data_IF_878016925912
#
_entry.id   IF_878016925912
#
_cell.length_a   1.000
_cell.length_b   1.000
_cell.length_c   1.000
_cell.angle_alpha   90.00
_cell.angle_beta   90.00
_cell.angle_gamma   90.00
#
_symmetry.space_group_name_H-M   'P 1'
#
loop_
_entity.id
_entity.type
_entity.pdbx_description
1 polymer ?
#
# COMPACT_ATOMS: atom_id res chain seq x y z
N UNK A 1 -11.80 -8.62 8.93
CA UNK A 1 -11.91 -7.11 9.00
C UNK A 1 -10.12 -6.94 8.98
N UNK A 2 -9.83 -6.42 7.83
CA UNK A 2 -9.07 -6.11 7.83
C UNK A 2 -8.06 -4.23 8.84
N UNK A 3 -8.60 -4.07 10.00
CA UNK A 3 -8.29 -2.83 10.60
C UNK A 3 -6.98 -2.83 11.29
N UNK A 4 -6.50 -2.01 11.19
CA UNK A 4 -5.79 -1.08 11.80
C UNK A 4 -4.26 -0.99 11.28
N UNK A 5 -3.24 -2.10 10.05
CA UNK A 5 -1.84 -2.44 9.90
C UNK A 5 -1.56 -1.71 8.87
N UNK A 6 -2.39 -0.91 8.02
CA UNK A 6 -1.66 -0.23 6.68
C UNK A 6 -0.71 0.59 6.39
N UNK A 7 0.34 0.41 6.34
CA UNK A 7 1.58 0.74 6.78
C UNK A 7 1.79 2.51 5.87
N UNK A 8 2.37 3.18 6.38
CA UNK A 8 2.10 4.62 5.87
C UNK A 8 2.53 5.08 4.49
N UNK A 9 3.36 4.31 4.00
CA UNK A 9 3.99 4.35 2.48
C UNK A 9 2.54 3.71 1.68
N UNK A 10 2.09 2.75 1.90
CA UNK A 10 1.04 2.48 1.42
C UNK A 10 -0.41 3.55 1.37
N UNK A 11 -0.35 3.93 2.60
CA UNK A 11 -1.07 5.14 2.42
C UNK A 11 -1.38 6.09 1.78
N UNK A 12 0.23 6.50 1.40
CA UNK A 12 0.20 7.65 0.08
C UNK A 12 0.16 7.24 -1.29
N UNK A 13 0.46 5.69 -1.44
CA UNK A 13 -0.21 5.65 -2.68
C UNK A 13 -1.41 5.45 -3.05
N UNK A 14 -2.04 5.11 -1.94
CA UNK A 14 -3.73 5.42 -2.24
C UNK A 14 -3.90 6.43 -2.32
N UNK A 15 -3.57 7.49 -1.72
CA UNK A 15 -3.89 8.97 -2.39
C UNK A 15 -3.55 9.51 -3.32
N UNK A 16 -1.83 8.94 -3.91
CA UNK A 16 -1.74 8.80 -4.57
C UNK A 16 -2.51 8.55 -6.14
N UNK A 17 -3.20 7.47 -5.89
CA UNK A 17 -3.86 6.88 -7.14
C UNK A 17 -5.33 7.76 -7.23
N UNK A 18 -5.89 8.03 -6.18
CA UNK A 18 -7.06 8.39 -6.00
C UNK A 18 -6.76 9.69 -6.14
N UNK A 19 -5.78 10.42 -6.12
CA UNK A 19 -5.61 11.78 -6.84
C UNK A 19 -5.40 11.65 -8.85
N UNK A 20 -4.66 10.74 -8.78
CA UNK A 20 -4.95 10.59 -10.29
C UNK A 20 -6.21 10.30 -11.07
N UNK A 21 -7.04 9.08 -9.81
CA UNK A 21 -8.46 8.50 -10.75
C UNK A 21 -9.31 9.87 -10.53
N UNK A 22 -9.35 10.81 -9.92
CA UNK A 22 -10.06 11.61 -9.22
C UNK A 22 -9.75 13.01 -9.23
N UNK A 23 -9.47 13.71 -10.71
CA UNK A 23 -8.23 14.71 -10.95
C UNK A 23 -9.19 16.05 -10.29
N UNK A 24 -10.54 16.30 -9.90
CA UNK A 24 -10.83 17.42 -9.43
C UNK A 24 -11.50 17.01 -7.89
N UNK A 25 -11.97 18.07 -6.97
CA UNK A 25 -12.78 17.86 -5.70
C UNK A 25 -14.29 17.26 -6.41
N UNK A 26 -14.73 17.83 -7.21
CA UNK A 26 -16.11 17.39 -7.10
C UNK A 26 -16.18 15.88 -8.20
N UNK A 27 -15.04 15.44 -9.01
CA UNK A 27 -15.25 13.97 -9.20
C UNK A 27 -15.25 13.17 -8.40
N UNK A 28 -14.29 13.81 -7.19
CA UNK A 28 -13.63 12.80 -5.74
C UNK A 28 -15.21 12.62 -5.25
N UNK A 29 -16.09 13.55 -4.88
CA UNK A 29 -17.53 14.30 -4.00
C UNK A 29 -18.52 12.71 -4.66
N UNK A 30 -18.35 13.10 -6.01
CA UNK A 30 -19.47 12.12 -6.89
C UNK A 30 -19.37 10.95 -6.66
N UNK A 31 -18.42 10.28 -6.98
CA UNK A 31 -17.38 8.84 -6.13
C UNK A 31 -18.14 8.45 -4.94
N UNK A 32 -17.62 9.12 -4.02
CA UNK A 32 -17.86 9.16 -2.32
C UNK A 32 -19.50 9.26 -2.00
N UNK A 33 -20.26 10.28 -2.97
CA UNK A 33 -21.62 10.24 -2.34
C UNK A 33 -22.21 8.82 -2.98
N UNK A 34 -21.91 8.86 -4.44
CA UNK A 34 -22.74 7.70 -5.12
C UNK A 34 -22.91 6.69 -5.25
N UNK A 35 -21.42 6.05 -4.55
CA UNK A 35 -20.77 4.70 -4.42
C UNK A 35 -20.41 4.46 -3.09
N UNK A 36 -20.31 5.09 -1.86
CA UNK A 36 -20.02 5.12 -0.42
C UNK A 36 -20.67 5.67 0.60
N UNK A 37 -22.01 6.57 -0.18
CA UNK A 37 -23.11 7.04 0.85
C UNK A 37 -22.22 8.05 1.61
N UNK A 38 -21.29 8.76 1.14
CA UNK A 38 -20.07 9.39 1.82
C UNK A 38 -20.37 11.19 1.55
N UNK A 39 -20.92 12.22 2.53
CA UNK A 39 -20.52 13.22 1.99
C UNK A 39 -19.11 14.13 2.16
N UNK A 40 -18.52 14.43 1.09
CA UNK A 40 -17.07 14.93 1.45
C UNK A 40 -16.87 16.02 2.74
N UNK A 41 -17.85 16.73 2.23
CA UNK A 41 -17.95 18.34 3.22
C UNK A 41 -17.82 17.69 4.55
N UNK A 42 -18.53 16.72 5.29
CA UNK A 42 -18.36 15.95 6.77
C UNK A 42 -17.46 15.07 6.98
N UNK A 43 -16.50 14.69 5.35
CA UNK A 43 -15.34 14.10 5.68
C UNK A 43 -14.18 15.38 5.87
N UNK A 44 -13.70 15.86 4.81
CA UNK A 44 -13.02 17.02 4.38
C UNK A 44 -13.74 18.01 3.65
N UNK A 45 -13.49 19.19 5.01
CA UNK A 45 -13.66 20.59 4.64
C UNK A 45 -12.31 21.78 4.55
N UNK A 46 -12.40 22.35 2.97
CA UNK A 46 -11.48 23.57 2.83
C UNK A 46 -10.37 22.50 2.39
N UNK A 47 -9.43 23.20 1.53
CA UNK A 47 -8.19 23.19 1.14
C UNK A 47 -7.82 22.23 -0.63
N UNK A 48 -6.78 21.95 -0.84
CA UNK A 48 -6.87 21.78 -1.76
C UNK A 48 -7.23 19.93 -2.18
N UNK A 49 -6.90 19.82 -3.60
CA UNK A 49 -7.16 18.12 -3.91
C UNK A 49 -6.80 17.15 -2.97
N UNK A 50 -5.09 17.38 -2.76
CA UNK A 50 -4.36 16.44 -2.19
C UNK A 50 -4.62 16.18 -0.51
N UNK A 51 -5.00 17.66 -0.46
CA UNK A 51 -5.33 17.47 1.33
C UNK A 51 -6.80 17.11 1.73
N UNK A 52 -7.26 16.94 0.57
CA UNK A 52 -8.94 15.96 0.91
C UNK A 52 -8.76 14.99 0.51
N UNK A 53 -8.05 14.33 -0.42
CA UNK A 53 -8.05 12.75 -0.75
C UNK A 53 -7.18 12.32 0.76
N UNK A 54 -6.19 12.70 1.35
CA UNK A 54 -5.25 12.50 2.25
C UNK A 54 -6.58 12.54 3.70
N UNK A 55 -7.76 13.14 4.40
CA UNK A 55 -8.54 12.86 5.00
C UNK A 55 -9.11 12.07 4.69
N UNK A 56 -9.77 11.75 3.59
CA UNK A 56 -10.97 10.96 2.88
C UNK A 56 -9.96 9.69 3.27
N UNK A 57 -8.76 9.14 3.16
CA UNK A 57 -7.93 8.48 3.10
C UNK A 57 -8.05 7.73 5.02
N UNK A 58 -7.67 8.66 6.20
CA UNK A 58 -7.65 8.74 7.29
C UNK A 58 -8.52 8.42 7.73
N UNK A 59 -9.68 8.96 7.00
CA UNK A 59 -11.17 8.68 7.91
C UNK A 59 -11.76 6.97 7.18
N UNK A 60 -11.00 6.50 6.13
CA UNK A 60 -11.85 5.22 5.78
C UNK A 60 -10.53 3.85 6.30
N UNK A 61 -9.02 4.86 6.69
CA UNK A 61 -8.75 3.30 7.94
C UNK A 61 -9.11 3.99 9.33
N UNK A 62 -9.49 4.87 9.83
CA UNK A 62 -9.66 5.21 11.24
C UNK A 62 -11.40 4.85 11.63
N UNK A 63 -12.32 5.34 10.65
CA UNK A 63 -13.89 4.61 10.60
C UNK A 63 -14.11 3.14 10.40
N UNK A 64 -14.17 2.72 11.05
CA UNK A 64 -14.83 1.16 10.35
C UNK A 64 -15.20 0.80 8.75
N UNK A 65 -15.29 1.86 7.82
CA UNK A 65 -15.23 2.33 6.39
C UNK A 65 -14.80 2.06 5.41
N UNK A 66 -13.46 1.06 5.71
CA UNK A 66 -12.92 -0.01 4.66
C UNK A 66 -12.08 0.80 3.59
N UNK A 67 -10.74 1.13 4.03
CA UNK A 67 -9.60 1.27 3.19
C UNK A 67 -9.92 0.22 1.69
N UNK A 68 -10.24 -1.30 1.64
CA UNK A 68 -10.58 -1.98 0.78
C UNK A 68 -11.83 -1.72 -0.02
N UNK A 69 -12.84 -1.03 0.77
CA UNK A 69 -14.08 -0.93 0.34
C UNK A 69 -13.59 0.49 -0.69
N UNK A 70 -13.27 1.87 -0.15
CA UNK A 70 -12.30 2.89 -0.91
C UNK A 70 -12.02 2.19 -2.05
N UNK A 71 -10.98 1.53 -2.32
CA UNK A 71 -10.18 1.47 -3.43
C UNK A 71 -11.31 0.91 -4.54
N UNK A 72 -11.78 -0.66 -4.25
CA UNK A 72 -12.79 -1.14 -4.89
C UNK A 72 -13.77 -0.52 -5.85
N UNK A 73 -14.20 1.34 -4.53
CA UNK A 73 -15.41 1.91 -5.65
C UNK A 73 -14.62 2.96 -6.28
N UNK A 74 -13.61 3.33 -5.74
CA UNK A 74 -12.86 4.25 -6.76
C UNK A 74 -12.42 3.13 -8.24
N UNK A 75 -11.82 2.15 -7.86
CA UNK A 75 -12.07 1.14 -9.25
C UNK A 75 -13.15 0.83 -9.75
N UNK A 76 -14.32 0.77 -9.55
CA UNK A 76 -15.66 0.76 -10.18
C UNK A 76 -16.11 1.79 -11.20
N UNK A 77 -15.47 2.95 -10.20
CA UNK A 77 -15.88 4.06 -11.17
C UNK A 77 -15.07 4.44 -12.52
N UNK A 78 -13.47 4.69 -12.35
CA UNK A 78 -12.43 4.46 -13.03
C UNK A 78 -11.95 2.90 -13.52
N UNK A 79 -12.42 2.21 -14.05
CA UNK A 79 -11.95 0.41 -14.41
C UNK A 79 -10.28 0.72 -15.13
N UNK A 80 -10.21 1.57 -16.25
CA UNK A 80 -8.92 1.31 -16.45
C UNK A 80 -7.94 1.99 -16.16
N UNK A 81 -7.88 3.22 -14.91
CA UNK A 81 -6.95 3.70 -14.40
C UNK A 81 -5.86 2.55 -14.02
N UNK A 82 -4.42 2.73 -14.21
CA UNK A 82 -3.84 1.69 -13.99
C UNK A 82 -3.52 1.78 -13.00
N UNK A 83 -3.15 3.23 -12.26
CA UNK A 83 -2.71 3.95 -10.47
C UNK A 83 -3.88 2.71 -9.79
N UNK A 84 -5.07 2.51 -10.02
CA UNK A 84 -5.89 2.02 -8.75
C UNK A 84 -6.16 0.56 -9.39
N UNK A 85 -5.39 0.29 -10.28
CA UNK A 85 -5.34 -1.50 -10.56
C UNK A 85 -3.94 -1.72 -9.77
N UNK A 86 -2.98 -0.67 -9.52
CA UNK A 86 -1.75 -1.02 -9.11
C UNK A 86 -1.73 -1.26 -7.75
N UNK A 87 -2.80 -0.94 -7.00
CA UNK A 87 -2.47 -0.09 -6.12
C UNK A 87 -3.55 -1.26 -5.24
N UNK A 88 -4.71 -1.62 -5.86
CA UNK A 88 -5.30 -2.83 -5.14
C UNK A 88 -4.97 -3.89 -4.68
N UNK A 89 -4.48 -4.64 -6.19
CA UNK A 89 -3.53 -5.68 -5.92
C UNK A 89 -2.43 -5.69 -4.96
N UNK A 90 -1.77 -4.50 -5.11
CA UNK A 90 -0.81 -4.22 -3.84
C UNK A 90 -1.43 -4.15 -2.39
N UNK A 91 -2.34 -3.25 -2.44
CA UNK A 91 -3.32 -3.43 -0.82
C UNK A 91 -3.60 -5.13 -0.80
N UNK A 92 -4.00 -5.34 -1.50
CA UNK A 92 -4.53 -6.75 -1.19
C UNK A 92 -3.09 -7.55 -0.34
N UNK A 93 -2.43 -7.39 -1.15
CA UNK A 93 -0.74 -8.75 -1.10
C UNK A 93 -0.39 -8.20 0.34
N UNK A 94 0.18 -6.81 0.55
CA UNK A 94 0.47 -6.13 1.15
C UNK A 94 -0.34 -6.09 2.84
N UNK A 95 -1.62 -6.36 2.80
CA UNK A 95 -2.61 -5.89 3.72
C UNK A 95 -2.31 -7.82 4.59
N UNK A 96 -2.64 -8.68 3.53
CA UNK A 96 -2.15 -10.21 3.59
C UNK A 96 -1.02 -10.13 4.91
N UNK A 97 -0.10 -10.06 4.53
CA UNK A 97 1.54 -10.22 4.59
C UNK A 97 1.80 -9.75 5.72
N UNK A 98 1.17 -8.23 6.70
CA UNK A 98 1.28 -7.71 7.27
C UNK A 98 0.45 -8.39 8.55
N UNK A 99 -0.55 -8.59 7.96
CA UNK A 99 -1.95 -9.37 8.90
C UNK A 99 -1.01 -10.67 9.80
N UNK A 100 -0.62 -11.63 8.79
CA UNK A 100 0.50 -12.30 8.84
C UNK A 100 1.71 -12.78 9.81
N UNK A 101 2.64 -11.18 9.72
CA UNK A 101 3.70 -10.93 10.16
C UNK A 101 4.24 -10.13 11.55
N UNK A 102 3.02 -9.26 11.34
CA UNK A 102 2.68 -8.37 12.51
C UNK A 102 3.12 -9.02 13.41
N UNK A 103 2.35 -9.60 13.96
CA UNK A 103 2.22 -10.47 15.22
C UNK A 103 3.44 -11.09 15.86
N UNK A 104 4.57 -11.71 14.79
CA UNK A 104 5.57 -12.29 14.91
C UNK A 104 6.40 -11.44 14.22
N UNK A 105 6.14 -10.39 14.69
CA UNK A 105 7.45 -9.32 13.95
C UNK A 105 8.91 -9.49 14.89
N UNK A 106 8.80 -9.61 16.27
CA UNK A 106 9.62 -9.88 17.34
C UNK A 106 10.73 -11.23 17.34
N UNK A 107 9.57 -12.26 16.73
CA UNK A 107 10.20 -13.49 16.74
C UNK A 107 11.07 -13.63 15.73
N UNK A 108 10.69 -12.61 14.54
CA UNK A 108 11.04 -13.53 13.04
C UNK A 108 11.57 -12.52 12.65
N UNK A 109 11.92 -11.06 12.87
CA UNK A 109 12.48 -10.28 12.62
C UNK A 109 14.24 -10.38 11.89
N UNK A 110 14.85 -11.50 12.57
CA UNK A 110 15.76 -11.59 11.59
C UNK A 110 15.95 -12.26 10.93
N UNK A 111 14.78 -13.26 10.54
CA UNK A 111 14.24 -14.23 9.09
C UNK A 111 13.64 -13.24 8.27
N UNK A 112 13.24 -12.06 7.95
CA UNK A 112 12.50 -11.15 7.84
C UNK A 112 13.57 -10.46 7.06
N UNK A 113 14.57 -10.17 7.99
CA UNK A 113 16.21 -9.51 7.65
C UNK A 113 16.90 -10.15 6.60
N UNK A 114 17.32 -11.21 6.21
CA UNK A 114 17.62 -12.90 5.66
C UNK A 114 16.45 -12.51 4.62
N UNK A 115 15.40 -12.55 4.37
CA UNK A 115 14.80 -13.10 3.27
C UNK A 115 14.47 -11.54 2.30
N UNK A 116 14.73 -10.07 3.48
CA UNK A 116 14.93 -9.48 2.81
C UNK A 116 16.17 -9.15 1.37
N UNK A 117 17.17 -9.42 2.10
CA UNK A 117 19.07 -9.55 1.99
C UNK A 117 19.02 -10.40 0.50
N UNK A 118 18.35 -10.84 0.73
CA UNK A 118 18.04 -12.29 -0.93
C UNK A 118 17.31 -11.68 -1.35
N UNK A 119 16.70 -10.57 -1.80
CA UNK A 119 15.64 -9.85 -2.69
C UNK A 119 16.70 -8.73 -3.11
N UNK A 120 17.50 -8.15 -2.25
CA UNK A 120 18.32 -7.32 -2.88
C UNK A 120 19.62 -7.79 -3.64
N UNK A 121 20.28 -9.12 -2.92
CA UNK A 121 21.17 -9.46 -3.61
C UNK A 121 21.21 -9.62 -5.26
N UNK A 122 19.84 -10.09 -5.55
CA UNK A 122 19.42 -10.70 -7.13
C UNK A 122 19.10 -9.34 -7.99
N UNK A 123 18.94 -8.18 -7.60
CA UNK A 123 18.79 -6.62 -8.08
C UNK A 123 19.81 -5.92 -8.54
N UNK A 124 21.29 -6.03 -8.18
CA UNK A 124 22.31 -5.38 -8.37
C UNK A 124 22.08 -4.33 -8.23
N UNK A 125 22.21 -3.98 -6.75
CA UNK A 125 22.15 -2.73 -6.02
C UNK A 125 23.75 -2.16 -5.73
N UNK A 126 24.26 -1.52 -6.40
CA UNK A 126 25.52 -0.95 -6.56
C UNK A 126 26.00 -0.65 -4.79
N UNK A 127 26.39 -1.34 -4.00
CA UNK A 127 27.84 -1.21 -3.32
C UNK A 127 27.24 -0.04 -1.87
N UNK A 128 26.13 0.95 -2.32
CA UNK A 128 25.99 1.50 -0.61
C UNK A 128 25.38 0.84 0.06
N UNK A 129 25.62 0.37 1.52
CA UNK A 129 25.31 -0.88 2.76
C UNK A 129 24.14 -0.18 2.83
N UNK A 130 23.43 -1.13 2.32
CA UNK A 130 21.66 -0.38 2.63
C UNK A 130 21.75 -1.03 3.89
N UNK A 131 21.14 0.08 4.28
CA UNK A 131 20.73 -0.17 6.02
C UNK A 131 19.61 -1.56 6.12
N UNK A 132 20.00 -1.81 7.19
CA UNK A 132 19.06 -3.24 6.87
C UNK A 132 17.72 -2.27 8.08
N UNK A 133 16.52 -2.66 7.36
CA UNK A 133 15.48 -2.00 8.14
C UNK A 133 15.00 -3.05 9.01
N UNK A 134 14.90 -2.60 10.11
CA UNK A 134 14.63 -2.83 11.57
C UNK A 134 13.36 -3.11 12.09
N UNK A 135 12.22 -2.78 10.88
CA UNK A 135 10.90 -3.29 11.31
C UNK A 135 10.35 -3.71 10.58
N UNK A 136 9.07 -4.18 10.33
CA UNK A 136 8.73 -4.77 8.91
C UNK A 136 7.77 -4.14 7.77
N UNK A 137 7.22 -2.80 8.73
CA UNK A 137 6.94 -1.58 8.14
C UNK A 137 8.29 -1.20 6.92
N UNK A 138 9.37 -1.07 7.44
CA UNK A 138 10.82 -0.20 6.79
C UNK A 138 11.00 -1.27 5.30
N UNK A 139 10.79 -2.74 5.91
CA UNK A 139 11.22 -3.88 5.26
C UNK A 139 10.12 -3.55 3.86
N UNK A 140 9.09 -3.26 4.29
CA UNK A 140 7.98 -3.62 3.58
C UNK A 140 7.94 -2.11 2.24
N UNK A 141 8.26 -1.54 2.91
CA UNK A 141 8.86 0.10 2.34
C UNK A 141 10.19 0.00 1.43
N UNK A 142 10.81 -0.54 1.72
CA UNK A 142 12.15 -1.15 1.10
C UNK A 142 12.18 -1.81 -0.20
N UNK A 143 11.40 -3.14 -0.30
CA UNK A 143 11.06 -3.76 -1.36
C UNK A 143 10.18 -3.01 -1.83
N UNK A 144 9.30 -2.09 -2.10
CA UNK A 144 8.76 -1.16 -3.46
C UNK A 144 9.62 -0.55 -3.89
N UNK A 145 11.02 -0.09 -3.32
CA UNK A 145 12.14 1.02 -3.39
C UNK A 145 12.91 0.04 -4.93
N UNK A 146 12.95 -1.40 -4.86
CA UNK A 146 13.94 -2.84 -4.96
C UNK A 146 13.26 -1.92 -6.87
N UNK A 147 14.27 -1.55 -7.78
CA UNK A 147 14.42 -1.41 -9.28
C UNK A 147 13.22 -2.92 -9.69
N UNK A 148 11.98 -3.19 -10.56
CA UNK A 148 12.13 -4.11 -11.31
C UNK A 148 12.91 -3.99 -12.67
N UNK A 149 13.44 -4.61 -12.81
CA UNK A 149 14.33 -4.55 -13.91
C UNK A 149 13.87 -5.51 -15.22
N UNK A 150 12.71 -6.03 -14.92
CA UNK A 150 11.89 -6.69 -16.46
C UNK A 150 10.64 -7.30 -15.99
N UNK A 151 9.67 -8.02 -16.98
CA UNK A 151 8.51 -7.77 -16.58
C UNK A 151 7.93 -9.68 -16.35
N UNK A 152 8.73 -10.01 -16.44
CA UNK A 152 9.11 -11.84 -16.35
C UNK A 152 9.64 -12.01 -14.61
N UNK A 153 10.27 -10.88 -13.47
CA UNK A 153 10.45 -11.26 -12.18
C UNK A 153 9.39 -10.92 -11.40
N UNK A 154 9.40 -11.77 -10.40
CA UNK A 154 8.14 -11.87 -9.50
C UNK A 154 8.41 -10.47 -8.82
N UNK A 155 7.09 -10.48 -8.44
CA UNK A 155 6.82 -8.78 -7.47
C UNK A 155 8.29 -9.05 -6.16
N UNK A 156 8.55 -8.07 -5.78
CA UNK A 156 9.43 -8.26 -4.72
C UNK A 156 9.05 -8.53 -3.26
N UNK A 157 7.52 -8.05 -3.19
CA UNK A 157 6.72 -8.35 -1.99
C UNK A 157 6.38 -10.32 -2.27
N UNK A 158 6.79 -10.53 -3.05
CA UNK A 158 6.48 -12.24 -3.18
C UNK A 158 7.47 -13.28 -3.10
N UNK A 159 8.76 -12.31 -3.83
CA UNK A 159 9.75 -13.09 -3.47
C UNK A 159 10.51 -12.89 -2.21
N UNK A 160 10.40 -12.03 -1.44
CA UNK A 160 10.16 -12.05 -0.14
C UNK A 160 9.25 -12.59 0.66
N UNK A 161 8.09 -12.83 0.79
CA UNK A 161 7.25 -14.45 1.17
C UNK A 161 7.81 -15.41 1.31
N UNK A 162 8.55 -15.70 -0.35
CA UNK A 162 8.52 -17.03 -0.74
C UNK A 162 10.46 -17.52 0.02
N UNK A 163 11.15 -16.80 0.09
CA UNK A 163 12.47 -16.75 0.40
C UNK A 163 12.34 -17.07 2.41
N UNK A 164 10.98 -15.96 3.06
CA UNK A 164 10.53 -15.98 4.24
C UNK A 164 10.18 -17.64 4.56
N UNK A 165 9.98 -18.37 4.06
CA UNK A 165 9.39 -19.92 4.24
C UNK A 165 11.02 -21.00 3.89
N UNK A 166 11.82 -20.49 3.28
CA UNK A 166 13.01 -21.12 3.10
C UNK A 166 13.95 -20.63 4.00
N UNK A 167 13.85 -19.69 4.73
CA UNK A 167 14.59 -19.56 6.08
C UNK A 167 14.51 -20.85 6.99
N UNK A 168 15.53 -21.72 7.22
CA UNK A 168 15.84 -21.91 8.67
C UNK A 168 15.75 -21.52 9.82
#
# INVERSE_FOLDING_TARGET
MNAGHTPGYLLAQIESALCSAFPSKTKLEMMLGHQLNTNLEEVASGGNLKEIVYKVVQDFKSSNKSLAKLINKALQENPYNPDLKAIKEKFKVTTSLVNILLPLENNLMKQMQQAYRGCCADNLLDDSAEEIPESLEEILESLDKIPQYYNDQEIPIIQFGARLLETE
#
